data_IF_258733524595
#
_entry.id   IF_258733524595
#
_cell.length_a   1.000
_cell.length_b   1.000
_cell.length_c   1.000
_cell.angle_alpha   90.00
_cell.angle_beta   90.00
_cell.angle_gamma   90.00
#
_symmetry.space_group_name_H-M   'P 1'
#
loop_
_entity.id
_entity.type
_entity.pdbx_description
1 polymer ?
#
# COMPACT_ATOMS: atom_id res chain seq x y z
N UNK A 1 -11.37 -24.41 -9.97
CA UNK A 1 -11.31 -23.67 -8.83
C UNK A 1 -10.94 -21.91 -8.53
N UNK A 2 -12.55 -21.43 -8.86
CA UNK A 2 -11.90 -20.07 -9.24
C UNK A 2 -12.03 -18.79 -7.82
N UNK A 3 -10.90 -19.02 -7.76
CA UNK A 3 -10.15 -17.77 -6.64
C UNK A 3 -10.94 -16.29 -6.77
N UNK A 4 -12.43 -16.26 -6.09
CA UNK A 4 -12.74 -14.82 -6.57
C UNK A 4 -12.29 -14.36 -5.31
N UNK A 5 -11.03 -13.44 -5.30
CA UNK A 5 -10.82 -12.32 -4.70
C UNK A 5 -12.11 -11.61 -4.35
N UNK A 6 -11.87 -10.89 -2.95
CA UNK A 6 -13.12 -10.42 -1.89
C UNK A 6 -13.33 -9.28 -3.02
N UNK A 7 -14.38 -8.95 -3.18
CA UNK A 7 -15.07 -7.92 -3.68
C UNK A 7 -15.13 -6.71 -2.43
N UNK A 8 -14.15 -5.50 -2.38
CA UNK A 8 -14.32 -5.18 -1.15
C UNK A 8 -15.43 -3.89 -1.29
N UNK A 9 -16.80 -4.29 -1.22
CA UNK A 9 -17.89 -3.88 -1.46
C UNK A 9 -17.90 -2.23 -0.25
N UNK A 10 -17.90 -1.38 -1.16
CA UNK A 10 -17.71 -0.39 -0.57
C UNK A 10 -19.54 0.06 0.40
N UNK A 11 -18.89 0.75 1.59
CA UNK A 11 -20.00 1.10 2.68
C UNK A 11 -21.18 1.44 1.84
N UNK A 12 -22.41 1.11 2.26
CA UNK A 12 -23.69 1.89 1.60
C UNK A 12 -24.12 3.52 1.90
N UNK A 13 -23.20 4.27 2.64
CA UNK A 13 -23.11 5.38 2.60
C UNK A 13 -22.66 6.06 1.79
N UNK A 14 -22.11 5.45 0.47
CA UNK A 14 -21.89 6.15 -1.12
C UNK A 14 -23.67 5.71 -1.91
N UNK A 15 -24.57 5.28 -1.58
CA UNK A 15 -25.24 4.84 -2.21
C UNK A 15 -26.39 6.00 -2.26
N UNK A 16 -26.54 6.73 -1.13
CA UNK A 16 -27.23 7.48 -1.17
C UNK A 16 -28.20 8.84 -2.04
N UNK A 17 -27.23 9.31 -2.91
CA UNK A 17 -27.55 10.32 -4.15
C UNK A 17 -28.09 9.86 -5.37
N UNK A 18 -28.61 8.67 -6.06
CA UNK A 18 -28.95 8.57 -6.72
C UNK A 18 -30.35 8.55 -7.51
N UNK A 19 -31.19 8.91 -6.47
CA UNK A 19 -32.84 8.85 -6.13
C UNK A 19 -33.18 9.98 -5.45
N UNK A 20 -33.18 11.53 -5.76
CA UNK A 20 -34.23 11.93 -5.77
C UNK A 20 -33.72 13.65 -5.87
N UNK A 21 -34.52 14.10 -7.18
CA UNK A 21 -34.80 16.01 -7.54
C UNK A 21 -33.71 16.44 -8.57
N UNK A 22 -34.63 15.82 -10.10
CA UNK A 22 -34.45 16.74 -11.06
C UNK A 22 -34.75 18.63 -10.27
N UNK A 23 -34.13 18.94 -11.21
CA UNK A 23 -33.66 20.59 -11.52
C UNK A 23 -34.59 21.38 -10.24
N UNK A 24 -33.13 22.38 -9.71
CA UNK A 24 -33.83 23.66 -9.53
C UNK A 24 -32.85 24.50 -9.34
N UNK A 25 -31.96 25.71 -10.35
CA UNK A 25 -31.07 26.62 -10.34
C UNK A 25 -31.10 27.39 -9.29
N UNK A 26 -30.29 27.69 -8.07
CA UNK A 26 -29.88 28.62 -7.56
C UNK A 26 -27.93 28.80 -7.09
N UNK A 27 -27.61 29.68 -7.71
CA UNK A 27 -26.23 29.86 -7.41
C UNK A 27 -25.76 29.42 -5.65
N UNK A 28 -24.31 29.44 -6.27
CA UNK A 28 -23.11 29.70 -4.78
C UNK A 28 -22.64 28.19 -4.41
N UNK A 29 -21.51 27.72 -4.50
CA UNK A 29 -20.07 27.06 -4.78
C UNK A 29 -20.48 26.60 -3.56
N UNK A 30 -21.39 25.14 -3.62
CA UNK A 30 -21.64 24.01 -2.83
C UNK A 30 -21.31 22.81 -3.38
N UNK A 31 -19.80 22.42 -2.90
CA UNK A 31 -18.87 21.11 -2.49
C UNK A 31 -19.93 19.94 -3.68
N UNK A 32 -19.41 19.62 -4.43
CA UNK A 32 -19.11 17.72 -4.54
C UNK A 32 -18.76 17.42 -4.36
N UNK A 33 -18.81 16.97 -2.90
CA UNK A 33 -18.37 16.17 -1.99
C UNK A 33 -17.20 15.03 -2.37
N UNK A 34 -16.97 15.06 -3.43
CA UNK A 34 -16.21 13.29 -3.61
C UNK A 34 -15.55 13.11 -2.60
N UNK A 35 -15.86 11.58 -2.11
CA UNK A 35 -15.07 10.85 -1.27
C UNK A 35 -13.64 10.22 -2.23
N UNK A 36 -12.95 11.56 -1.62
CA UNK A 36 -11.36 11.04 -1.78
C UNK A 36 -10.85 10.09 -1.16
N UNK A 37 -10.96 8.78 -0.96
CA UNK A 37 -10.46 8.15 -0.68
C UNK A 37 -8.77 8.19 -0.63
N UNK A 38 -8.49 8.90 0.58
CA UNK A 38 -7.06 9.31 0.48
C UNK A 38 -6.04 7.67 1.48
N UNK A 39 -5.56 6.82 0.87
CA UNK A 39 -4.73 5.59 1.92
C UNK A 39 -3.60 6.99 2.75
N UNK A 40 -4.36 6.47 4.13
CA UNK A 40 -2.67 7.01 4.90
C UNK A 40 -2.39 5.81 5.39
N UNK A 41 -1.11 5.67 5.17
CA UNK A 41 -0.06 4.51 5.59
C UNK A 41 0.03 4.93 7.49
N UNK A 42 -1.20 3.83 7.74
CA UNK A 42 -1.06 4.20 9.43
C UNK A 42 0.44 2.58 9.66
N UNK A 43 1.32 3.03 10.64
CA UNK A 43 2.21 2.02 11.01
C UNK A 43 1.84 0.63 11.08
N UNK A 44 2.06 -0.10 9.71
CA UNK A 44 1.66 -1.36 10.23
C UNK A 44 2.56 -2.54 10.77
N UNK A 45 3.74 -2.21 11.06
CA UNK A 45 4.63 -2.87 12.51
C UNK A 45 4.78 -4.16 11.98
N UNK A 46 4.63 -4.71 10.72
CA UNK A 46 4.33 -6.23 10.23
C UNK A 46 5.78 -7.09 11.25
N UNK A 47 7.31 -6.14 11.25
CA UNK A 47 8.02 -6.57 12.16
C UNK A 47 7.70 -6.85 13.36
N UNK A 48 6.72 -6.61 13.66
CA UNK A 48 6.47 -6.70 15.34
C UNK A 48 5.70 -8.01 15.65
N UNK A 49 5.35 -8.56 14.18
CA UNK A 49 4.55 -9.97 14.57
C UNK A 49 4.92 -11.39 13.27
N UNK A 50 5.99 -10.73 12.48
CA UNK A 50 6.90 -11.60 11.61
C UNK A 50 8.36 -11.79 12.11
N UNK A 51 8.66 -12.88 11.77
CA UNK A 51 10.34 -12.93 11.63
C UNK A 51 10.79 -13.86 11.07
N UNK A 52 11.86 -14.10 10.65
CA UNK A 52 12.47 -14.68 9.09
C UNK A 52 12.17 -13.70 8.16
N UNK A 53 12.65 -12.00 8.12
CA UNK A 53 12.37 -11.55 6.98
C UNK A 53 13.35 -11.26 6.08
N UNK A 54 13.05 -11.70 5.07
CA UNK A 54 14.35 -11.48 3.91
C UNK A 54 13.50 -10.89 2.40
N UNK A 55 14.49 -10.52 1.74
CA UNK A 55 14.34 -10.15 0.15
C UNK A 55 14.34 -12.11 -0.58
N UNK A 56 13.60 -12.36 -1.54
CA UNK A 56 13.61 -13.57 -1.95
C UNK A 56 15.04 -13.34 -2.72
N UNK A 57 16.08 -14.38 -2.59
CA UNK A 57 17.42 -14.29 -3.44
C UNK A 57 17.40 -14.12 -5.43
N UNK A 58 16.30 -14.70 -5.80
CA UNK A 58 16.16 -15.17 -6.62
C UNK A 58 15.04 -13.58 -7.46
N UNK A 59 14.32 -13.17 -6.63
CA UNK A 59 13.46 -11.86 -6.72
C UNK A 59 13.51 -10.92 -5.69
N UNK A 60 14.69 -10.23 -5.44
CA UNK A 60 14.74 -9.13 -4.58
C UNK A 60 13.58 -8.39 -4.05
N UNK A 61 12.59 -7.81 -5.45
CA UNK A 61 11.08 -7.30 -4.90
C UNK A 61 10.12 -8.44 -4.47
N UNK A 62 10.54 -9.17 -3.94
CA UNK A 62 10.07 -10.45 -3.20
C UNK A 62 10.08 -9.94 -1.34
N UNK A 63 9.29 -9.77 -0.73
CA UNK A 63 10.01 -9.80 0.76
C UNK A 63 8.88 -11.10 0.51
N UNK A 64 9.66 -11.79 1.73
CA UNK A 64 8.99 -13.20 2.31
C UNK A 64 9.13 -12.72 3.75
N UNK A 65 8.11 -13.59 4.58
CA UNK A 65 8.84 -13.34 5.93
C UNK A 65 7.93 -14.64 6.73
N UNK A 66 7.74 -14.73 7.87
CA UNK A 66 6.97 -15.94 8.53
C UNK A 66 6.05 -15.06 9.49
N UNK A 67 4.73 -15.33 9.60
CA UNK A 67 4.12 -13.96 10.06
C UNK A 67 3.08 -14.63 11.32
N UNK A 68 2.91 -13.98 12.36
CA UNK A 68 1.98 -14.41 13.55
C UNK A 68 0.92 -14.58 12.25
N UNK A 69 -0.38 -15.87 12.71
CA UNK A 69 -1.70 -16.09 12.30
C UNK A 69 -2.92 -15.83 13.17
N UNK A 70 -3.64 -15.28 13.66
CA UNK A 70 -4.48 -15.03 14.66
C UNK A 70 -4.34 -14.89 15.90
N UNK A 71 -5.07 -14.60 16.60
CA UNK A 71 -4.77 -14.53 17.99
C UNK A 71 -4.63 -15.62 19.33
N UNK A 72 -3.89 -15.12 20.45
CA UNK A 72 -3.73 -15.87 21.42
C UNK A 72 -5.29 -16.55 21.70
N UNK A 73 -5.30 -17.90 21.69
CA UNK A 73 -4.10 -19.10 21.62
C UNK A 73 -3.80 -19.38 20.66
N UNK A 74 -4.17 -19.63 19.58
CA UNK A 74 -4.40 -20.18 18.48
C UNK A 74 -3.42 -19.74 17.38
N UNK A 75 -2.24 -19.04 18.13
CA UNK A 75 -1.45 -18.03 17.24
C UNK A 75 -0.38 -19.27 16.50
N UNK A 76 -0.53 -18.99 14.90
CA UNK A 76 0.68 -19.71 14.36
C UNK A 76 1.45 -18.97 13.82
N UNK A 77 2.53 -19.45 13.43
CA UNK A 77 3.74 -18.63 12.45
C UNK A 77 3.50 -19.27 11.02
N UNK A 78 2.96 -18.64 10.19
CA UNK A 78 3.12 -19.31 8.85
C UNK A 78 3.87 -18.18 7.70
N UNK A 79 3.96 -18.92 6.45
CA UNK A 79 4.78 -18.04 5.61
C UNK A 79 3.84 -17.33 4.86
N UNK A 80 4.52 -15.76 4.53
CA UNK A 80 4.03 -15.22 3.42
C UNK A 80 4.58 -14.50 3.20
N UNK A 81 4.24 -13.46 1.87
CA UNK A 81 5.41 -13.07 1.01
C UNK A 81 4.26 -11.81 0.27
N UNK A 82 5.21 -10.39 0.53
CA UNK A 82 4.25 -9.57 -0.70
C UNK A 82 5.56 -8.57 -1.72
N UNK A 83 4.71 -8.19 -2.73
CA UNK A 83 5.80 -7.85 -3.82
C UNK A 83 6.02 -6.81 -3.91
N UNK A 84 6.98 -5.84 -3.53
CA UNK A 84 7.31 -4.88 -3.00
C UNK A 84 6.98 -3.82 -3.87
N UNK A 85 7.31 -3.84 -5.17
CA UNK A 85 6.71 -3.26 -6.53
C UNK A 85 4.95 -2.37 -6.57
N UNK A 86 4.31 -3.40 -5.99
CA UNK A 86 2.84 -2.79 -5.63
C UNK A 86 2.97 -1.51 -5.65
N UNK A 87 3.50 -1.20 -4.45
CA UNK A 87 3.27 0.01 -3.66
C UNK A 87 4.08 0.74 -2.75
N UNK A 88 5.74 0.72 -3.51
CA UNK A 88 6.42 1.29 -3.14
C UNK A 88 6.93 1.68 -4.36
N UNK A 89 7.21 3.66 -4.62
CA UNK A 89 7.33 3.96 -5.68
C UNK A 89 8.80 4.60 -5.41
N UNK A 90 9.46 5.42 -6.44
CA UNK A 90 10.53 5.96 -6.97
C UNK A 90 10.10 7.64 -7.13
N UNK A 91 10.51 8.32 -5.64
CA UNK A 91 10.09 9.88 -6.05
C UNK A 91 11.26 10.11 -6.33
N UNK A 92 11.51 10.70 -7.21
CA UNK A 92 13.02 11.98 -7.59
C UNK A 92 14.11 11.38 -6.48
N UNK A 93 14.27 10.19 -6.58
CA UNK A 93 15.81 9.11 -6.20
C UNK A 93 15.23 8.76 -4.35
N UNK A 94 14.02 9.12 -4.17
CA UNK A 94 13.51 8.52 -2.95
C UNK A 94 12.94 7.72 -2.99
N UNK A 95 12.53 6.26 -2.26
CA UNK A 95 11.88 5.49 -1.81
C UNK A 95 10.65 6.04 -0.81
N UNK A 96 9.24 5.98 -1.39
CA UNK A 96 8.62 6.30 -0.75
C UNK A 96 6.78 5.11 -1.09
N UNK A 97 6.62 4.53 -0.09
CA UNK A 97 4.84 3.85 0.16
C UNK A 97 4.08 5.24 -0.50
N UNK A 98 3.48 4.71 -1.18
CA UNK A 98 2.46 4.81 -2.28
C UNK A 98 1.33 3.91 -2.43
N UNK A 99 0.22 4.76 -3.29
CA UNK A 99 -1.07 3.81 -3.33
C UNK A 99 -0.79 4.11 -4.72
N UNK A 100 -0.82 3.01 -5.83
CA UNK A 100 -0.76 2.85 -7.12
C UNK A 100 -2.14 2.05 -7.17
N UNK A 101 -3.26 2.93 -7.82
CA UNK A 101 -4.29 2.32 -8.30
C UNK A 101 -4.43 1.87 -9.67
N UNK A 102 -4.59 0.91 -10.22
CA UNK A 102 -4.82 0.01 -11.08
C UNK A 102 -5.75 0.47 -11.76
N UNK A 103 -5.87 1.69 -12.45
CA UNK A 103 -6.78 1.99 -13.53
C UNK A 103 -6.27 2.04 -14.97
N UNK A 104 -7.32 1.41 -15.43
CA UNK A 104 -7.49 1.85 -17.08
C UNK A 104 -7.40 3.06 -17.58
N UNK A 105 -6.78 4.15 -16.81
CA UNK A 105 -6.55 4.98 -17.37
C UNK A 105 -5.21 5.78 -16.49
N UNK A 106 -4.78 5.12 -15.91
CA UNK A 106 -3.62 5.44 -15.54
C UNK A 106 -2.80 4.34 -15.02
N UNK A 107 -1.74 4.02 -16.23
CA UNK A 107 -0.40 2.63 -15.70
C UNK A 107 -0.07 2.65 -14.36
N UNK A 108 0.05 1.25 -13.61
CA UNK A 108 0.72 1.42 -12.18
C UNK A 108 2.24 1.94 -11.94
N UNK A 109 2.15 2.95 -11.57
CA UNK A 109 3.48 4.02 -11.14
C UNK A 109 4.13 3.15 -9.82
N UNK A 110 3.89 2.58 -8.92
CA UNK A 110 4.91 2.15 -8.63
C UNK A 110 6.00 1.38 -8.75
N UNK A 111 5.94 0.71 -9.35
CA UNK A 111 6.87 0.03 -9.79
C UNK A 111 9.19 0.03 -9.95
N UNK A 112 9.42 0.58 -8.41
CA UNK A 112 10.24 1.68 -7.94
C UNK A 112 11.62 0.67 -8.54
N UNK A 113 11.24 -0.99 -8.69
CA UNK A 113 12.51 -1.59 -9.15
C UNK A 113 13.54 -1.10 -10.33
N UNK A 114 12.49 0.02 -11.76
CA UNK A 114 12.89 0.24 -12.70
C UNK A 114 13.62 0.45 -13.01
N UNK A 115 13.97 1.58 -11.68
CA UNK A 115 14.71 3.03 -11.82
C UNK A 115 15.78 2.60 -10.26
N UNK A 116 15.79 1.41 -9.63
CA UNK A 116 16.41 1.46 -8.52
C UNK A 116 17.15 -0.13 -8.54
N UNK A 117 18.48 0.07 -7.88
CA UNK A 117 19.32 -0.88 -8.23
C UNK A 117 19.98 -1.15 -6.42
N UNK A 118 20.87 -2.44 -6.54
CA UNK A 118 21.43 -2.52 -5.17
C UNK A 118 20.60 -2.71 -3.74
N UNK A 119 19.68 -3.59 -4.05
CA UNK A 119 18.68 -3.67 -3.08
C UNK A 119 19.01 -4.35 -2.15
N UNK A 120 18.76 -4.06 -0.85
CA UNK A 120 19.28 -4.82 0.15
C UNK A 120 18.14 -4.20 1.66
N UNK A 121 18.37 -5.45 2.38
CA UNK A 121 17.04 -5.51 3.46
C UNK A 121 18.21 -5.71 4.99
N UNK A 122 18.05 -4.63 5.65
CA UNK A 122 18.17 -4.57 7.36
C UNK A 122 17.08 -4.81 8.27
N UNK A 123 17.14 -5.55 9.16
CA UNK A 123 15.92 -5.33 9.98
C UNK A 123 14.34 -5.36 8.65
N UNK A 124 13.41 -4.06 9.19
CA UNK A 124 12.23 -3.89 8.22
C UNK A 124 13.08 -2.66 7.26
N UNK A 125 14.01 -2.24 6.93
CA UNK A 125 14.43 -1.08 6.18
C UNK A 125 15.15 -1.94 4.78
N UNK A 126 14.59 -1.37 4.25
CA UNK A 126 14.83 -1.35 2.40
C UNK A 126 15.78 -0.37 2.38
N UNK A 127 17.01 -0.51 1.56
CA UNK A 127 17.91 0.58 1.06
C UNK A 127 18.10 -0.25 -0.38
N UNK A 128 18.47 0.62 -0.87
CA UNK A 128 18.77 0.59 -2.54
C UNK A 128 19.33 1.94 -3.29
N UNK A 129 19.64 1.91 -4.71
CA UNK A 129 20.02 3.11 -5.07
C UNK A 129 19.05 3.24 -5.95
N UNK A 130 18.68 4.81 -6.20
CA UNK A 130 17.67 4.88 -7.48
C UNK A 130 17.95 6.23 -7.76
N UNK A 131 17.54 5.65 -8.90
CA UNK A 131 17.66 7.21 -10.03
C UNK A 131 16.77 8.75 -9.87
N UNK A 132 17.71 9.90 -9.59
CA UNK A 132 16.38 11.04 -9.92
C UNK A 132 15.86 10.71 -10.82
N UNK A 133 15.18 12.25 -11.24
CA UNK A 133 14.72 13.12 -12.31
C UNK A 133 15.35 12.99 -13.76
N UNK A 134 17.07 13.32 -13.09
CA UNK A 134 17.88 13.48 -14.22
C UNK A 134 18.56 12.55 -14.37
N UNK A 135 18.09 11.21 -13.99
CA UNK A 135 18.93 9.99 -14.25
C UNK A 135 20.12 9.89 -13.16
N UNK A 136 20.77 10.26 -12.61
CA UNK A 136 21.22 10.61 -11.13
C UNK A 136 21.43 9.28 -9.89
N UNK A 137 22.06 8.35 -9.72
CA UNK A 137 22.12 7.93 -8.48
C UNK A 137 21.78 8.86 -7.33
N UNK A 138 20.52 7.87 -6.26
CA UNK A 138 20.73 8.39 -4.93
C UNK A 138 20.48 7.07 -4.51
N UNK A 139 21.61 7.33 -3.13
CA UNK A 139 21.16 6.04 -2.39
C UNK A 139 20.29 6.55 -0.93
N UNK A 140 19.14 5.63 -0.92
CA UNK A 140 17.62 5.93 -0.23
C UNK A 140 17.56 4.57 0.26
N UNK A 141 16.69 4.85 1.27
CA UNK A 141 16.22 3.64 2.43
C UNK A 141 14.86 4.00 2.84
N UNK A 142 14.40 3.11 2.64
CA UNK A 142 12.29 2.97 3.12
C UNK A 142 12.31 1.86 4.40
N UNK A 143 11.73 2.51 5.86
CA UNK A 143 11.02 1.58 6.32
C UNK A 143 9.92 0.87 6.27
N UNK A 144 9.99 -0.29 6.09
CA UNK A 144 8.74 -1.35 5.23
C UNK A 144 7.83 -1.03 6.51
N UNK A 145 8.22 -1.32 7.65
CA UNK A 145 6.99 -0.89 8.84
C UNK A 145 5.57 0.33 8.80
N UNK A 146 6.34 1.01 8.19
CA UNK A 146 5.79 2.35 7.89
C UNK A 146 4.31 1.75 6.69
N UNK A 147 4.32 0.93 6.18
CA UNK A 147 3.17 0.47 5.33
C UNK A 147 2.89 -0.55 5.06
N UNK A 148 3.38 -1.84 5.57
CA UNK A 148 3.29 -3.63 5.58
C UNK A 148 3.32 -3.38 7.17
N UNK A 149 1.98 -4.61 6.93
CA UNK A 149 1.07 -4.84 8.16
C UNK A 149 1.38 -6.71 7.93
N UNK A 150 1.27 -7.47 8.85
CA UNK A 150 0.76 -8.40 9.11
C UNK A 150 -0.60 -8.46 9.75
N UNK A 151 -1.49 -9.12 8.51
CA UNK A 151 -3.15 -9.01 9.14
C UNK A 151 -3.32 -10.85 9.09
N UNK A 152 -3.27 -11.19 9.90
CA UNK A 152 -3.77 -12.79 10.56
C UNK A 152 -2.49 -13.87 10.11
N UNK A 153 -1.24 -13.56 9.49
CA UNK A 153 -0.54 -13.91 8.84
C UNK A 153 -0.34 -13.71 7.83
N UNK A 154 -0.96 -12.86 6.88
CA UNK A 154 -0.83 -12.39 5.85
C UNK A 154 0.02 -11.22 5.70
N UNK A 155 1.04 -10.69 4.43
CA UNK A 155 2.04 -9.72 4.49
C UNK A 155 0.61 -8.84 3.21
N UNK A 156 0.51 -7.67 3.75
CA UNK A 156 -0.19 -6.40 3.02
C UNK A 156 0.31 -5.16 3.27
N UNK A 157 0.10 -4.39 2.08
CA UNK A 157 0.28 -2.89 2.65
C UNK A 157 -0.90 -2.48 3.05
N UNK A 158 -0.93 -1.78 3.98
CA UNK A 158 -1.32 -0.79 4.84
C UNK A 158 -2.16 0.25 3.81
N UNK A 159 -3.76 -0.21 3.86
CA UNK A 159 -3.97 0.88 3.26
C UNK A 159 -5.39 1.60 3.68
N UNK A 160 -5.08 2.33 5.13
CA UNK A 160 -6.84 3.05 5.58
C UNK A 160 -7.39 3.49 4.57
N UNK A 161 -8.97 3.88 4.83
CA UNK A 161 -9.63 4.59 4.02
C UNK A 161 -9.61 5.91 5.65
N UNK A 162 -8.92 6.79 4.98
CA UNK A 162 -8.98 7.92 6.27
C UNK A 162 -10.10 8.92 6.15
N UNK A 163 -11.27 8.92 7.31
CA UNK A 163 -12.68 9.74 7.04
C UNK A 163 -11.69 10.91 7.66
N UNK A 164 -11.79 11.98 7.37
CA UNK A 164 -11.06 13.12 8.14
C UNK A 164 -12.48 14.01 8.24
N UNK A 165 -13.14 14.08 9.31
CA UNK A 165 -14.52 14.76 9.65
C UNK A 165 -13.89 15.92 9.74
N UNK A 166 -13.88 17.04 9.00
CA UNK A 166 -13.32 18.63 9.69
C UNK A 166 -14.87 18.56 10.17
N UNK A 167 -14.70 19.34 11.64
CA UNK A 167 -16.45 19.65 12.00
C UNK A 167 -16.02 21.14 12.08
#
# INVERSE_FOLDING_TARGET
MENRRPRYDAPASCYFTLLLLVSIAFGGDHVLRQCAAKCHFENGNFSHSCIQIFLDPDNLVLLRATCKSGGAPNAKFVKSSVGLNANIRNNNGQLECSVCLDSPLVPRHCNFSHSCRDLRLTGATLYATCDDRNGKPVATSLDLDRCIENHEGDLQFVCGFGFTIFH
#
